data_IF_581717323436
#
_entry.id   IF_581717323436
#
_cell.length_a   1.000
_cell.length_b   1.000
_cell.length_c   1.000
_cell.angle_alpha   90.00
_cell.angle_beta   90.00
_cell.angle_gamma   90.00
#
_symmetry.space_group_name_H-M   'P 1'
#
loop_
_entity.id
_entity.type
_entity.pdbx_description
1 polymer ?
#
# COMPACT_ATOMS: atom_id res chain seq x y z
N UNK A 1 -35.25 -68.12 4.31
CA UNK A 1 -35.79 -67.10 5.25
C UNK A 1 -34.53 -66.03 4.20
N UNK A 2 -35.30 -65.24 3.12
CA UNK A 2 -34.82 -64.24 2.82
C UNK A 2 -34.89 -62.46 3.56
N UNK A 3 -34.00 -61.81 3.51
CA UNK A 3 -34.13 -60.77 4.58
C UNK A 3 -32.72 -59.89 4.32
N UNK A 4 -32.65 -58.37 4.13
CA UNK A 4 -31.75 -57.70 4.30
C UNK A 4 -30.68 -57.57 3.13
N UNK A 5 -31.23 -56.29 1.96
CA UNK A 5 -31.19 -55.95 1.06
C UNK A 5 -31.73 -54.58 0.86
N UNK A 6 -31.88 -54.29 2.19
CA UNK A 6 -32.60 -52.51 1.99
C UNK A 6 -31.88 -51.81 2.02
N UNK A 7 -30.59 -51.39 2.75
CA UNK A 7 -30.36 -50.44 3.74
C UNK A 7 -29.10 -50.07 2.56
N UNK A 8 -28.68 -49.92 1.22
CA UNK A 8 -27.37 -49.38 0.82
C UNK A 8 -28.41 -47.97 -0.32
N UNK A 9 -29.52 -47.62 -0.07
CA UNK A 9 -30.24 -46.26 -0.95
C UNK A 9 -30.43 -44.88 -0.51
N UNK A 10 -30.28 -45.12 0.68
CA UNK A 10 -30.50 -44.00 1.65
C UNK A 10 -29.39 -43.01 1.95
N UNK A 11 -28.29 -42.95 1.18
CA UNK A 11 -27.50 -41.63 0.73
C UNK A 11 -26.84 -41.00 -0.31
N UNK A 12 -27.65 -40.43 -1.57
CA UNK A 12 -26.83 -39.67 -2.64
C UNK A 12 -27.85 -38.81 -2.82
N UNK A 13 -28.73 -38.04 -2.01
CA UNK A 13 -29.55 -36.40 -2.34
C UNK A 13 -28.85 -36.30 -1.26
N UNK A 14 -28.18 -35.34 -1.74
CA UNK A 14 -27.40 -33.80 -1.28
C UNK A 14 -26.66 -33.09 -2.11
N UNK A 15 -26.45 -32.73 -3.06
CA UNK A 15 -25.94 -31.69 -4.09
C UNK A 15 -26.50 -31.31 -5.03
N UNK A 16 -26.71 -29.78 -6.00
CA UNK A 16 -27.33 -29.43 -7.17
C UNK A 16 -25.93 -29.25 -7.87
N UNK A 17 -26.06 -30.12 -8.95
CA UNK A 17 -25.37 -30.31 -10.48
C UNK A 17 -26.90 -29.90 -11.43
N UNK A 18 -27.10 -28.15 -11.65
CA UNK A 18 -27.65 -27.55 -12.98
C UNK A 18 -26.38 -28.21 -14.21
N UNK A 19 -27.21 -28.82 -15.03
CA UNK A 19 -27.15 -27.75 -16.33
C UNK A 19 -28.32 -27.33 -16.63
N UNK A 20 -28.63 -26.48 -16.35
CA UNK A 20 -29.80 -25.18 -17.47
C UNK A 20 -28.97 -25.41 -19.12
N UNK A 21 -29.88 -25.97 -19.70
CA UNK A 21 -29.59 -25.94 -21.01
C UNK A 21 -31.21 -26.21 -21.42
N UNK A 22 -31.71 -24.44 -22.04
CA UNK A 22 -32.88 -24.54 -23.01
C UNK A 22 -32.35 -24.71 -24.26
N UNK A 23 -33.18 -25.19 -24.57
CA UNK A 23 -33.25 -25.74 -26.41
C UNK A 23 -33.29 -24.67 -27.58
N UNK A 24 -32.29 -23.71 -27.86
CA UNK A 24 -32.51 -22.63 -28.89
C UNK A 24 -32.13 -23.33 -30.07
N UNK A 25 -33.49 -23.12 -30.44
CA UNK A 25 -33.46 -22.92 -32.35
C UNK A 25 -34.60 -22.16 -32.74
N UNK A 26 -33.39 -21.21 -33.36
CA UNK A 26 -33.70 -20.54 -34.59
C UNK A 26 -34.30 -18.80 -34.39
N UNK A 27 -33.96 -17.89 -33.94
CA UNK A 27 -33.88 -16.63 -34.00
C UNK A 27 -32.65 -16.10 -33.58
N UNK A 28 -31.27 -16.29 -34.57
CA UNK A 28 -29.88 -15.58 -34.45
C UNK A 28 -29.75 -14.93 -36.19
N UNK A 29 -30.40 -14.57 -36.66
CA UNK A 29 -29.75 -13.09 -37.54
C UNK A 29 -28.67 -12.64 -36.50
N UNK A 30 -27.71 -12.65 -37.79
CA UNK A 30 -26.29 -11.62 -36.91
C UNK A 30 -26.67 -9.85 -36.10
N UNK A 31 -26.94 -9.99 -34.69
CA UNK A 31 -27.05 -9.47 -33.91
C UNK A 31 -25.76 -9.66 -32.75
N UNK A 32 -25.91 -8.24 -32.64
CA UNK A 32 -24.32 -8.03 -31.65
C UNK A 32 -25.00 -8.74 -30.08
N UNK A 33 -24.24 -9.54 -28.87
CA UNK A 33 -24.46 -10.06 -28.49
C UNK A 33 -24.81 -8.72 -27.24
N UNK A 34 -24.40 -7.73 -26.86
CA UNK A 34 -24.72 -6.60 -26.04
C UNK A 34 -25.93 -5.39 -26.17
N UNK A 35 -26.48 -5.92 -27.79
CA UNK A 35 -27.40 -5.53 -27.54
C UNK A 35 -28.95 -5.73 -27.79
N UNK A 36 -28.63 -7.48 -27.64
CA UNK A 36 -30.17 -8.08 -27.74
C UNK A 36 -31.18 -8.31 -25.96
N UNK A 37 -29.28 -8.58 -25.30
CA UNK A 37 -29.90 -8.46 -23.63
C UNK A 37 -30.39 -6.94 -22.97
N UNK A 38 -29.68 -6.03 -24.14
CA UNK A 38 -30.57 -4.35 -23.38
C UNK A 38 -31.74 -4.36 -23.66
N UNK A 39 -32.39 -5.27 -24.84
CA UNK A 39 -33.92 -4.73 -25.22
C UNK A 39 -35.08 -5.24 -24.49
N UNK A 40 -35.00 -6.57 -23.83
CA UNK A 40 -35.71 -7.21 -22.64
C UNK A 40 -35.38 -6.53 -21.46
N UNK A 41 -34.59 -5.78 -21.51
CA UNK A 41 -34.56 -4.94 -20.09
C UNK A 41 -35.18 -3.12 -20.24
N UNK A 42 -35.60 -2.92 -21.68
CA UNK A 42 -35.90 -1.80 -21.89
C UNK A 42 -37.26 -1.51 -22.24
N UNK A 43 -38.11 -2.70 -22.37
CA UNK A 43 -39.77 -2.62 -22.23
C UNK A 43 -40.19 -2.26 -20.96
N UNK A 44 -39.67 -2.09 -19.69
CA UNK A 44 -40.50 -1.77 -18.72
C UNK A 44 -39.23 -0.86 -17.93
N UNK A 45 -38.80 -0.09 -18.61
CA UNK A 45 -38.21 1.16 -18.35
C UNK A 45 -39.64 2.39 -18.59
N UNK A 46 -40.84 2.17 -18.62
CA UNK A 46 -41.35 3.15 -18.12
C UNK A 46 -41.53 3.88 -17.31
N UNK A 47 -40.85 5.41 -17.70
CA UNK A 47 -40.54 6.71 -17.20
C UNK A 47 -40.88 6.88 -15.88
N UNK A 48 -41.48 6.28 -14.85
CA UNK A 48 -42.04 6.24 -13.68
C UNK A 48 -40.68 6.05 -12.73
N UNK A 49 -39.82 5.52 -12.68
CA UNK A 49 -39.04 5.26 -11.87
C UNK A 49 -38.57 6.69 -10.69
N UNK A 50 -38.53 7.89 -11.26
CA UNK A 50 -38.14 9.05 -10.74
C UNK A 50 -39.22 9.46 -9.40
N UNK A 51 -40.51 8.80 -9.71
CA UNK A 51 -41.47 9.31 -8.61
C UNK A 51 -42.21 8.38 -7.33
N UNK A 52 -41.75 7.13 -7.21
CA UNK A 52 -42.25 6.50 -5.88
C UNK A 52 -41.42 7.05 -4.83
N UNK A 53 -42.57 7.05 -3.78
CA UNK A 53 -43.05 7.91 -2.40
C UNK A 53 -41.94 7.14 -1.64
N UNK A 54 -41.21 8.15 -1.03
CA UNK A 54 -40.20 7.00 0.09
C UNK A 54 -41.29 5.73 0.88
N UNK A 55 -42.60 6.59 0.74
CA UNK A 55 -43.25 5.82 1.73
C UNK A 55 -44.03 4.52 0.61
N UNK A 56 -44.07 4.67 -0.20
CA UNK A 56 -44.43 3.28 -0.70
C UNK A 56 -43.19 1.87 -1.31
N UNK A 57 -42.02 2.59 -1.21
CA UNK A 57 -40.95 2.20 -1.26
C UNK A 57 -40.92 1.42 0.27
N UNK A 58 -41.22 2.28 1.18
CA UNK A 58 -41.35 1.33 2.70
C UNK A 58 -42.39 0.49 2.55
N UNK A 59 -43.72 0.76 2.28
CA UNK A 59 -44.52 -0.03 2.07
C UNK A 59 -44.42 -1.54 0.99
N UNK A 60 -43.86 -1.68 0.45
CA UNK A 60 -43.49 -2.44 -0.85
C UNK A 60 -42.34 -3.40 -0.08
N UNK A 61 -41.11 -2.54 0.65
CA UNK A 61 -40.01 -3.27 1.31
C UNK A 61 -40.45 -3.98 2.72
N UNK A 62 -41.50 -3.76 3.79
CA UNK A 62 -42.32 -4.24 4.47
C UNK A 62 -43.19 -5.43 3.89
N UNK A 63 -43.79 -5.32 2.78
CA UNK A 63 -44.59 -6.44 2.28
C UNK A 63 -43.88 -7.61 1.76
N UNK A 64 -42.61 -7.23 1.22
CA UNK A 64 -41.56 -8.13 0.34
C UNK A 64 -40.70 -9.09 1.59
N UNK A 65 -40.31 -8.14 3.22
CA UNK A 65 -39.64 -8.64 3.43
C UNK A 65 -40.94 -9.78 4.88
N UNK A 66 -42.09 -9.09 5.12
CA UNK A 66 -42.91 -9.88 5.26
C UNK A 66 -43.42 -11.44 4.99
N UNK A 67 -42.98 -11.54 3.28
CA UNK A 67 -43.48 -12.84 2.18
C UNK A 67 -42.35 -13.72 2.62
N UNK A 68 -41.02 -13.09 2.68
CA UNK A 68 -39.58 -13.97 2.53
C UNK A 68 -39.49 -14.61 3.91
N UNK A 69 -39.81 -13.86 5.16
CA UNK A 69 -39.59 -13.76 6.40
C UNK A 69 -40.67 -15.41 7.21
N UNK A 70 -42.31 -14.92 6.57
CA UNK A 70 -43.22 -15.88 6.75
C UNK A 70 -43.40 -15.76 8.29
N UNK A 71 -42.99 -16.69 9.26
CA UNK A 71 -43.34 -17.11 10.71
C UNK A 71 -42.35 -16.56 11.42
N UNK A 72 -41.31 -16.03 11.00
CA UNK A 72 -39.87 -15.44 11.47
C UNK A 72 -40.45 -13.64 11.43
N UNK A 73 -39.81 -13.02 12.87
CA UNK A 73 -39.72 -11.82 12.80
C UNK A 73 -38.78 -11.49 12.24
N UNK A 74 -38.94 -10.04 11.04
CA UNK A 74 -38.10 -9.57 10.69
C UNK A 74 -37.03 -9.20 11.20
N UNK A 75 -35.44 -9.30 11.24
CA UNK A 75 -34.57 -8.52 11.66
C UNK A 75 -34.81 -6.95 12.04
N UNK A 76 -34.07 -6.41 13.10
CA UNK A 76 -34.31 -4.88 13.21
C UNK A 76 -33.01 -4.21 12.74
N UNK A 77 -33.22 -3.33 11.46
CA UNK A 77 -32.11 -2.85 10.81
C UNK A 77 -32.78 -0.89 10.54
N UNK A 78 -31.61 -0.19 10.46
CA UNK A 78 -31.60 1.02 10.11
C UNK A 78 -32.44 1.38 9.18
N UNK A 79 -33.54 2.25 9.13
CA UNK A 79 -34.57 2.95 8.50
C UNK A 79 -34.01 4.16 7.79
N UNK A 80 -32.63 4.09 6.80
CA UNK A 80 -32.23 5.34 5.88
C UNK A 80 -32.82 5.34 4.73
N UNK A 81 -32.78 6.52 3.90
CA UNK A 81 -32.94 6.73 2.74
C UNK A 81 -31.91 5.78 1.64
N UNK A 82 -30.87 5.69 1.86
CA UNK A 82 -30.03 4.72 1.42
C UNK A 82 -30.06 3.28 1.23
N UNK A 83 -30.94 2.81 2.75
CA UNK A 83 -30.77 1.50 2.79
C UNK A 83 -32.29 0.94 2.51
N UNK A 84 -33.33 1.89 2.66
CA UNK A 84 -34.59 1.90 1.65
C UNK A 84 -34.52 1.51 0.07
N UNK A 85 -33.85 2.93 -0.82
CA UNK A 85 -33.09 2.53 -2.27
C UNK A 85 -32.44 1.03 -2.35
N UNK A 86 -31.42 0.80 -1.44
CA UNK A 86 -30.62 -0.54 -1.93
C UNK A 86 -31.50 -2.14 -1.86
N UNK A 87 -32.76 -2.03 -0.56
CA UNK A 87 -33.42 -2.88 -0.29
C UNK A 87 -34.92 -3.00 -1.50
N UNK A 88 -35.07 -1.90 -1.63
CA UNK A 88 -36.07 -1.74 -2.98
C UNK A 88 -36.05 -2.03 -4.38
N UNK A 89 -34.61 -2.30 -4.99
CA UNK A 89 -33.95 -2.71 -5.74
C UNK A 89 -34.18 -4.24 -5.34
N UNK A 90 -33.58 -4.54 -4.21
CA UNK A 90 -33.43 -6.19 -4.17
C UNK A 90 -34.59 -6.75 -3.80
N UNK A 91 -35.54 -5.96 -3.45
CA UNK A 91 -36.85 -6.77 -3.69
C UNK A 91 -37.56 -6.53 -5.09
N UNK A 92 -37.18 -5.78 -6.24
CA UNK A 92 -37.68 -5.89 -7.22
C UNK A 92 -37.05 -6.76 -8.21
N UNK A 93 -35.46 -6.72 -8.22
CA UNK A 93 -34.99 -7.78 -8.20
C UNK A 93 -35.06 -9.41 -7.90
N UNK A 94 -35.82 -9.70 -6.89
CA UNK A 94 -36.07 -10.85 -6.52
C UNK A 94 -37.69 -11.39 -7.11
N UNK A 95 -38.44 -9.85 -6.90
CA UNK A 95 -39.84 -10.29 -7.41
C UNK A 95 -39.69 -10.63 -8.82
N UNK A 96 -38.59 -10.46 -9.64
CA UNK A 96 -38.53 -10.33 -10.95
C UNK A 96 -37.87 -11.73 -11.43
N UNK A 97 -36.85 -12.37 -10.47
CA UNK A 97 -36.63 -13.65 -10.45
C UNK A 97 -37.32 -14.48 -9.89
N UNK A 98 -38.32 -14.33 -8.72
CA UNK A 98 -39.66 -15.30 -8.54
C UNK A 98 -40.25 -15.78 -9.77
N UNK A 99 -40.35 -14.12 -9.84
CA UNK A 99 -41.59 -14.71 -11.52
C UNK A 99 -41.04 -15.42 -12.77
N UNK A 100 -39.88 -15.20 -12.97
CA UNK A 100 -39.42 -15.99 -13.72
C UNK A 100 -38.83 -17.72 -13.88
N UNK A 101 -38.58 -17.47 -12.06
CA UNK A 101 -38.66 -19.07 -11.75
C UNK A 101 -40.08 -19.75 -11.77
N UNK A 102 -41.15 -19.19 -11.20
CA UNK A 102 -42.56 -19.43 -11.87
C UNK A 102 -42.97 -19.89 -12.81
N UNK A 103 -42.69 -19.56 -13.57
CA UNK A 103 -42.18 -19.06 -15.08
C UNK A 103 -41.72 -20.58 -16.12
N UNK A 104 -40.63 -20.06 -15.21
CA UNK A 104 -39.61 -21.86 -16.17
C UNK A 104 -40.48 -22.76 -15.61
N UNK A 105 -40.84 -23.20 -14.24
CA UNK A 105 -41.27 -24.32 -13.16
C UNK A 105 -42.70 -24.64 -14.06
N UNK A 106 -43.71 -23.58 -14.61
CA UNK A 106 -45.13 -23.90 -14.95
C UNK A 106 -44.66 -24.21 -16.64
N UNK A 107 -43.64 -23.78 -17.39
CA UNK A 107 -42.99 -24.57 -18.85
C UNK A 107 -42.80 -25.80 -18.53
N UNK A 108 -41.57 -26.30 -17.68
CA UNK A 108 -40.72 -27.47 -17.90
C UNK A 108 -42.27 -28.70 -17.22
N UNK A 109 -43.03 -28.08 -16.51
CA UNK A 109 -44.14 -29.21 -16.18
C UNK A 109 -45.25 -29.17 -17.06
N UNK A 110 -45.17 -28.47 -18.15
CA UNK A 110 -46.48 -28.35 -19.54
C UNK A 110 -45.34 -29.19 -19.89
N UNK A 111 -44.09 -29.18 -20.61
CA UNK A 111 -43.24 -29.98 -21.71
C UNK A 111 -42.71 -31.07 -20.93
N UNK A 112 -43.01 -31.56 -19.61
CA UNK A 112 -42.93 -32.75 -19.33
C UNK A 112 -44.32 -33.71 -19.69
N UNK A 113 -45.34 -32.96 -19.26
CA UNK A 113 -47.20 -33.34 -19.64
C UNK A 113 -46.65 -33.72 -21.20
N UNK A 114 -46.27 -33.11 -21.69
CA UNK A 114 -46.09 -33.09 -23.76
C UNK A 114 -45.42 -34.20 -23.65
N UNK A 115 -43.95 -34.36 -23.62
CA UNK A 115 -43.15 -35.44 -23.95
C UNK A 115 -43.89 -36.78 -23.41
N UNK A 116 -44.58 -37.27 -22.17
CA UNK A 116 -45.57 -37.76 -21.73
C UNK A 116 -46.43 -38.44 -22.39
N UNK A 117 -47.48 -37.68 -22.91
CA UNK A 117 -48.28 -38.10 -23.38
C UNK A 117 -48.14 -38.29 -24.83
N UNK A 118 -46.74 -38.10 -25.63
CA UNK A 118 -46.23 -38.01 -27.02
C UNK A 118 -45.35 -39.62 -27.11
N UNK A 119 -44.63 -39.62 -25.96
CA UNK A 119 -43.73 -40.80 -25.47
C UNK A 119 -45.16 -42.14 -25.23
N UNK A 120 -46.39 -41.95 -24.41
CA UNK A 120 -47.86 -42.79 -24.97
C UNK A 120 -48.39 -42.94 -26.08
N UNK A 121 -48.01 -41.68 -26.71
CA UNK A 121 -48.75 -41.86 -28.50
C UNK A 121 -47.84 -42.75 -29.44
N UNK A 122 -46.29 -42.72 -29.13
CA UNK A 122 -45.50 -43.44 -29.86
C UNK A 122 -45.18 -44.49 -29.51
N UNK A 123 -45.71 -45.17 -28.26
CA UNK A 123 -45.99 -46.65 -27.85
C UNK A 123 -46.91 -46.92 -28.32
N UNK A 124 -48.13 -46.47 -28.30
CA UNK A 124 -49.69 -47.05 -28.65
C UNK A 124 -49.61 -47.30 -30.54
N UNK A 125 -48.64 -46.66 -31.09
CA UNK A 125 -48.34 -47.15 -32.47
C UNK A 125 -47.60 -47.84 -32.60
N UNK A 126 -46.44 -48.02 -31.92
CA UNK A 126 -45.52 -49.66 -31.89
C UNK A 126 -46.08 -50.81 -31.76
N UNK A 127 -47.31 -50.32 -30.57
CA UNK A 127 -47.96 -51.74 -30.02
C UNK A 127 -49.14 -52.56 -31.36
N UNK A 128 -49.27 -51.79 -31.78
CA UNK A 128 -50.82 -51.41 -32.95
C UNK A 128 -49.67 -52.12 -34.48
N UNK A 129 -48.32 -51.74 -34.37
CA UNK A 129 -47.52 -52.12 -35.74
C UNK A 129 -47.36 -53.93 -35.22
N UNK A 130 -46.90 -54.31 -33.77
CA UNK A 130 -46.74 -55.23 -33.48
C UNK A 130 -44.81 -55.08 -33.28
N UNK A 131 -44.54 -54.09 -33.16
CA UNK A 131 -43.28 -53.98 -32.96
C UNK A 131 -42.56 -54.23 -31.18
N UNK A 132 -41.84 -55.12 -31.22
CA UNK A 132 -41.49 -55.13 -29.67
C UNK A 132 -40.43 -54.71 -29.40
N UNK A 133 -39.69 -54.47 -28.41
CA UNK A 133 -38.08 -54.26 -27.74
C UNK A 133 -37.82 -55.68 -27.90
N UNK A 134 -38.57 -56.94 -27.63
CA UNK A 134 -37.88 -58.08 -27.40
C UNK A 134 -37.68 -58.70 -28.93
N UNK A 135 -38.54 -57.81 -30.33
CA UNK A 135 -38.19 -58.27 -31.27
C UNK A 135 -36.81 -58.06 -32.04
N UNK A 136 -36.26 -57.36 -31.33
CA UNK A 136 -34.90 -56.87 -31.70
C UNK A 136 -33.57 -57.69 -30.94
N UNK A 137 -32.71 -57.74 -31.94
CA UNK A 137 -31.43 -58.11 -31.83
C UNK A 137 -30.51 -57.75 -30.62
N UNK A 138 -30.00 -58.39 -29.72
CA UNK A 138 -29.58 -57.83 -28.65
C UNK A 138 -28.09 -57.01 -28.93
N UNK A 139 -27.79 -57.09 -29.66
CA UNK A 139 -26.85 -55.40 -30.59
C UNK A 139 -28.10 -54.34 -31.61
N UNK A 140 -29.15 -54.71 -31.54
CA UNK A 140 -30.16 -53.40 -31.88
C UNK A 140 -30.28 -52.81 -30.83
N UNK A 141 -31.06 -53.79 -29.84
CA UNK A 141 -31.30 -53.21 -28.34
C UNK A 141 -30.10 -52.25 -27.65
N UNK A 142 -28.83 -52.93 -28.16
CA UNK A 142 -28.14 -51.82 -27.50
C UNK A 142 -26.98 -50.68 -27.95
N UNK A 143 -27.24 -50.67 -29.14
CA UNK A 143 -27.20 -49.45 -30.12
C UNK A 143 -28.30 -48.29 -30.17
N UNK A 144 -29.91 -49.07 -29.81
CA UNK A 144 -30.89 -48.59 -29.63
C UNK A 144 -30.23 -47.33 -27.98
N UNK A 145 -29.89 -48.42 -26.92
CA UNK A 145 -29.66 -47.36 -25.69
C UNK A 145 -28.19 -46.59 -25.99
N UNK A 146 -27.71 -47.02 -26.53
CA UNK A 146 -26.01 -45.78 -26.81
C UNK A 146 -26.88 -44.62 -27.38
N UNK A 147 -27.82 -44.77 -28.44
CA UNK A 147 -28.26 -43.50 -29.20
C UNK A 147 -29.01 -42.67 -28.28
N UNK A 148 -29.94 -43.48 -27.80
CA UNK A 148 -30.84 -43.10 -26.68
C UNK A 148 -29.84 -42.00 -25.64
N UNK A 149 -28.78 -42.65 -25.27
CA UNK A 149 -28.02 -42.25 -24.06
C UNK A 149 -26.98 -41.07 -24.68
N UNK A 150 -26.97 -40.85 -25.98
CA UNK A 150 -26.65 -39.88 -26.72
C UNK A 150 -27.14 -38.67 -27.04
N UNK A 151 -28.24 -38.80 -26.98
CA UNK A 151 -29.35 -37.81 -27.35
C UNK A 151 -29.31 -37.30 -25.90
N UNK A 152 -29.90 -37.88 -25.25
CA UNK A 152 -29.97 -36.91 -24.13
C UNK A 152 -28.71 -36.36 -23.32
N UNK A 153 -27.47 -37.03 -23.67
CA UNK A 153 -26.16 -35.93 -23.06
C UNK A 153 -26.24 -35.18 -24.25
N UNK A 154 -26.20 -35.05 -25.26
CA UNK A 154 -26.09 -34.01 -26.26
C UNK A 154 -27.37 -33.01 -26.15
N UNK A 155 -28.50 -33.39 -25.24
CA UNK A 155 -29.60 -32.51 -25.30
C UNK A 155 -30.64 -32.32 -26.71
N UNK A 156 -30.57 -33.55 -27.33
CA UNK A 156 -31.28 -33.24 -28.63
C UNK A 156 -32.62 -32.99 -28.61
N UNK A 157 -33.40 -32.59 -29.54
CA UNK A 157 -35.03 -32.23 -29.50
C UNK A 157 -35.60 -33.37 -30.15
N UNK A 158 -34.54 -33.77 -31.76
CA UNK A 158 -35.70 -35.09 -32.04
C UNK A 158 -34.04 -35.98 -32.44
N UNK A 159 -34.66 -37.06 -32.88
CA UNK A 159 -33.39 -38.47 -33.08
C UNK A 159 -33.31 -38.15 -34.56
N UNK A 160 -33.10 -37.39 -35.29
CA UNK A 160 -32.92 -37.45 -36.71
C UNK A 160 -31.15 -37.42 -36.96
N UNK A 161 -30.48 -37.93 -37.74
CA UNK A 161 -28.94 -38.30 -37.91
C UNK A 161 -28.27 -36.76 -37.87
N UNK A 162 -29.12 -35.72 -38.63
CA UNK A 162 -28.39 -34.01 -39.20
C UNK A 162 -28.51 -33.43 -37.20
N UNK A 163 -29.01 -33.90 -36.52
CA UNK A 163 -28.89 -33.28 -35.22
C UNK A 163 -28.24 -33.97 -34.55
N UNK A 164 -28.20 -34.72 -34.57
CA UNK A 164 -26.42 -36.03 -33.98
C UNK A 164 -25.72 -35.21 -34.62
N UNK A 165 -25.37 -35.21 -35.99
CA UNK A 165 -23.88 -34.76 -36.40
C UNK A 165 -24.26 -33.12 -36.07
N UNK A 166 -24.80 -32.19 -36.32
CA UNK A 166 -24.99 -30.83 -35.95
C UNK A 166 -23.96 -30.75 -34.34
N UNK A 167 -24.93 -31.91 -33.64
CA UNK A 167 -24.45 -31.34 -31.83
C UNK A 167 -23.36 -31.77 -31.97
N UNK A 168 -22.68 -32.84 -31.88
CA UNK A 168 -21.14 -33.24 -32.36
C UNK A 168 -20.50 -32.34 -33.02
N UNK A 169 -20.67 -32.01 -34.19
CA UNK A 169 -20.12 -30.41 -34.30
C UNK A 169 -20.02 -29.32 -33.73
N UNK A 170 -20.67 -28.52 -32.80
CA UNK A 170 -21.07 -28.08 -31.75
C UNK A 170 -20.37 -28.35 -30.57
N UNK A 171 -19.91 -29.52 -30.13
CA UNK A 171 -19.33 -29.88 -28.94
C UNK A 171 -17.84 -29.96 -29.46
N UNK A 172 -17.67 -30.67 -30.89
CA UNK A 172 -16.25 -30.29 -30.84
C UNK A 172 -15.87 -28.77 -31.27
N UNK A 173 -16.85 -28.01 -31.49
CA UNK A 173 -16.02 -26.25 -31.87
C UNK A 173 -15.82 -25.75 -30.56
N UNK A 174 -16.73 -26.33 -29.10
CA UNK A 174 -16.37 -25.37 -27.82
C UNK A 174 -15.22 -26.55 -27.30
N UNK A 175 -14.90 -27.95 -27.44
CA UNK A 175 -14.13 -28.35 -27.01
C UNK A 175 -12.49 -27.00 -27.57
N UNK A 176 -12.52 -27.29 -29.00
CA UNK A 176 -11.80 -26.11 -29.70
C UNK A 176 -11.20 -24.95 -29.29
N UNK A 177 -12.79 -24.03 -28.70
CA UNK A 177 -12.60 -23.07 -27.96
C UNK A 177 -12.53 -23.27 -26.41
N UNK A 178 -12.61 -24.00 -26.19
CA UNK A 178 -11.89 -24.09 -24.70
C UNK A 178 -10.21 -24.38 -24.59
N UNK A 179 -9.85 -25.38 -25.41
CA UNK A 179 -9.04 -25.33 -25.24
C UNK A 179 -7.93 -24.19 -25.64
N UNK A 180 -8.09 -23.11 -27.10
CA UNK A 180 -7.37 -22.25 -27.37
C UNK A 180 -7.97 -21.35 -26.26
N UNK A 181 -8.59 -21.10 -25.31
CA UNK A 181 -8.76 -20.09 -24.04
C UNK A 181 -7.45 -20.50 -23.36
N UNK A 182 -7.68 -22.12 -22.68
CA UNK A 182 -7.00 -22.61 -21.90
C UNK A 182 -5.19 -22.31 -22.39
N UNK A 183 -5.30 -22.51 -23.53
CA UNK A 183 -4.11 -21.80 -23.55
C UNK A 183 -3.16 -20.33 -23.95
N UNK A 184 -4.24 -19.57 -23.76
CA UNK A 184 -3.92 -18.35 -23.91
C UNK A 184 -3.79 -17.87 -22.57
N UNK A 185 -4.64 -18.77 -21.53
CA UNK A 185 -4.39 -18.39 -20.20
C UNK A 185 -3.02 -19.46 -19.79
N UNK A 186 -2.47 -20.37 -20.21
CA UNK A 186 -1.08 -20.49 -20.23
C UNK A 186 -0.20 -19.69 -20.49
N UNK A 187 -0.39 -19.37 -21.84
CA UNK A 187 0.80 -18.50 -22.25
C UNK A 187 0.70 -16.71 -21.50
N UNK A 188 -0.29 -16.30 -20.99
CA UNK A 188 -0.38 -15.38 -19.93
C UNK A 188 0.21 -15.64 -18.76
N UNK A 189 0.25 -17.06 -17.81
CA UNK A 189 0.84 -17.55 -16.80
C UNK A 189 2.77 -17.50 -16.35
N UNK A 190 2.62 -18.28 -18.09
CA UNK A 190 4.30 -18.04 -18.36
C UNK A 190 4.65 -16.81 -18.38
N UNK A 191 4.18 -15.55 -19.20
CA UNK A 191 4.37 -14.19 -19.08
C UNK A 191 4.62 -13.67 -17.85
N UNK A 192 3.96 -14.05 -16.92
CA UNK A 192 3.73 -13.35 -15.57
C UNK A 192 4.81 -13.87 -14.78
N UNK A 193 5.10 -14.76 -14.54
CA UNK A 193 6.02 -16.16 -13.81
C UNK A 193 7.66 -15.20 -14.77
N UNK A 194 7.59 -15.28 -15.64
CA UNK A 194 9.36 -14.80 -16.37
C UNK A 194 8.91 -12.95 -15.97
N UNK A 195 7.95 -12.02 -16.09
CA UNK A 195 7.80 -11.16 -15.04
C UNK A 195 8.33 -11.08 -13.69
N UNK A 196 8.14 -12.14 -12.81
CA UNK A 196 7.84 -12.09 -11.75
C UNK A 196 9.39 -12.46 -10.86
N UNK A 197 10.26 -13.60 -11.76
CA UNK A 197 11.27 -14.02 -12.06
C UNK A 197 12.46 -12.92 -11.93
N UNK A 198 12.11 -11.78 -13.33
CA UNK A 198 12.48 -10.71 -13.39
C UNK A 198 12.67 -9.41 -12.41
N UNK A 199 11.78 -9.51 -11.56
CA UNK A 199 11.35 -8.50 -10.61
C UNK A 199 11.71 -9.43 -9.51
N UNK A 200 12.06 -10.52 -9.33
CA UNK A 200 12.98 -10.94 -8.12
C UNK A 200 14.48 -10.86 -8.07
N UNK A 201 14.95 -11.21 -9.48
CA UNK A 201 16.46 -11.13 -9.66
C UNK A 201 16.30 -9.40 -9.43
N UNK A 202 15.57 -8.35 -9.60
CA UNK A 202 16.07 -7.28 -9.30
C UNK A 202 16.05 -7.15 -7.59
N UNK A 203 14.93 -7.26 -6.95
CA UNK A 203 14.94 -7.25 -5.63
C UNK A 203 16.39 -7.51 -5.35
N UNK A 204 16.51 -9.13 -5.66
CA UNK A 204 17.94 -9.60 -5.10
C UNK A 204 18.81 -8.58 -5.31
N UNK A 205 19.19 -7.93 -5.97
CA UNK A 205 20.34 -6.75 -6.33
C UNK A 205 20.16 -5.97 -5.69
N UNK A 206 18.90 -5.33 -5.45
CA UNK A 206 18.39 -4.13 -4.60
C UNK A 206 19.29 -4.62 -3.16
N UNK A 207 18.88 -5.40 -2.26
CA UNK A 207 19.30 -6.08 -1.19
C UNK A 207 20.83 -6.32 -1.06
N UNK A 208 21.35 -6.50 -2.44
CA UNK A 208 22.94 -7.15 -2.45
C UNK A 208 23.47 -5.85 -1.99
N UNK A 209 23.03 -4.39 -3.04
CA UNK A 209 23.15 -3.37 -3.21
C UNK A 209 23.43 -2.38 -1.53
N UNK A 210 21.70 -2.51 -0.96
CA UNK A 210 21.47 -1.67 0.48
C UNK A 210 22.67 -2.59 1.65
N UNK A 211 22.46 -4.12 1.85
CA UNK A 211 23.67 -4.74 2.29
C UNK A 211 25.13 -3.94 1.97
N UNK A 212 25.47 -3.82 1.08
CA UNK A 212 26.67 -2.86 0.74
C UNK A 212 26.95 -1.80 1.11
N UNK A 213 25.91 -0.92 1.13
CA UNK A 213 25.44 0.53 1.44
C UNK A 213 26.16 0.53 2.57
N UNK A 214 25.43 -0.11 3.74
CA UNK A 214 25.22 -0.45 4.91
C UNK A 214 26.77 -0.29 5.44
N UNK A 215 27.26 -1.62 4.77
CA UNK A 215 28.55 -1.58 5.15
C UNK A 215 29.34 -1.26 5.45
N UNK A 216 29.18 -0.25 3.93
CA UNK A 216 30.21 1.24 3.67
C UNK A 216 30.10 1.97 4.45
N UNK A 217 28.61 2.14 5.03
CA UNK A 217 28.60 3.46 5.84
C UNK A 217 28.90 3.35 7.18
N UNK A 218 28.57 2.03 7.93
CA UNK A 218 29.23 1.55 9.05
C UNK A 218 30.68 1.39 9.49
N UNK A 219 30.91 0.94 8.24
CA UNK A 219 32.70 1.22 7.95
C UNK A 219 33.45 3.05 8.31
N UNK A 220 32.57 3.83 7.11
CA UNK A 220 32.90 4.91 7.14
C UNK A 220 32.92 5.42 8.41
N UNK A 221 31.62 5.36 9.15
CA UNK A 221 31.23 5.95 10.71
C UNK A 221 32.23 5.37 11.73
N UNK A 222 32.83 4.23 11.59
CA UNK A 222 33.68 4.02 12.69
C UNK A 222 35.24 4.10 12.62
N UNK A 223 35.58 4.17 11.11
CA UNK A 223 36.94 5.24 10.57
C UNK A 223 36.68 6.87 11.49
N UNK A 224 35.76 7.10 11.30
CA UNK A 224 35.54 8.89 11.70
C UNK A 224 35.30 8.64 13.55
N UNK A 225 34.77 7.94 14.02
CA UNK A 225 34.57 7.28 15.22
C UNK A 225 36.36 7.33 16.01
N UNK A 226 36.82 6.05 15.82
CA UNK A 226 38.14 6.28 15.74
C UNK A 226 39.32 7.56 15.71
N UNK A 227 38.80 8.03 14.69
CA UNK A 227 39.66 9.79 14.60
C UNK A 227 39.07 10.73 15.46
N UNK A 228 37.83 10.69 16.00
CA UNK A 228 37.19 11.40 17.08
C UNK A 228 37.80 11.11 18.42
N UNK A 229 37.92 9.89 18.56
CA UNK A 229 38.19 9.12 19.67
C UNK A 229 40.02 9.88 20.33
N UNK A 230 40.53 9.63 18.88
CA UNK A 230 42.35 9.96 18.97
C UNK A 230 42.38 11.11 19.23
N UNK A 231 41.74 11.99 18.66
CA UNK A 231 41.84 13.28 19.26
C UNK A 231 41.45 13.62 19.96
N UNK A 232 40.23 13.36 21.35
CA UNK A 232 39.76 13.11 22.18
C UNK A 232 40.42 12.89 23.06
N UNK A 233 41.73 11.83 23.13
CA UNK A 233 42.54 11.19 23.43
C UNK A 233 43.87 12.60 23.77
N UNK A 234 44.21 13.31 22.41
CA UNK A 234 45.55 14.54 22.86
C UNK A 234 44.49 15.43 23.38
N UNK A 235 43.17 15.68 23.20
CA UNK A 235 42.97 17.02 23.84
C UNK A 235 43.03 16.49 25.17
N UNK A 236 42.69 15.57 25.92
CA UNK A 236 42.49 15.09 27.17
C UNK A 236 44.27 15.28 27.75
N UNK A 237 45.39 14.88 26.87
CA UNK A 237 46.32 15.09 27.30
C UNK A 237 46.79 16.53 27.30
N UNK A 238 46.30 17.07 26.20
CA UNK A 238 46.67 18.70 26.12
C UNK A 238 46.16 19.24 27.78
N UNK A 239 44.83 18.90 28.06
CA UNK A 239 44.19 19.70 28.67
C UNK A 239 45.26 19.52 30.09
N UNK A 240 45.55 18.58 30.39
CA UNK A 240 46.11 17.78 31.35
C UNK A 240 47.47 18.61 31.50
N UNK A 241 48.43 19.14 30.39
CA UNK A 241 49.56 19.52 30.37
C UNK A 241 49.28 20.97 30.51
N UNK A 242 48.18 21.46 29.83
CA UNK A 242 47.95 22.53 30.34
C UNK A 242 48.16 23.08 32.28
N UNK A 243 46.87 21.84 32.28
CA UNK A 243 46.40 22.17 34.37
C UNK A 243 47.77 21.94 34.97
N UNK A 244 49.01 20.91 34.65
CA UNK A 244 50.20 20.97 35.40
C UNK A 244 50.94 22.25 34.80
N UNK A 245 50.71 22.84 34.08
CA UNK A 245 51.50 23.79 33.26
C UNK A 245 50.96 25.25 34.21
N UNK A 246 49.67 25.48 34.26
CA UNK A 246 48.91 26.17 35.51
C UNK A 246 49.63 26.03 36.78
N UNK A 247 49.36 24.81 37.49
CA UNK A 247 49.84 24.91 38.56
C UNK A 247 51.22 25.19 39.39
N UNK A 248 52.52 24.44 38.28
CA UNK A 248 54.12 24.86 38.37
C UNK A 248 53.91 26.76 37.90
N UNK A 249 53.41 27.27 37.10
CA UNK A 249 53.31 29.03 37.53
C UNK A 249 52.68 29.65 38.37
N UNK A 250 51.39 28.84 38.84
CA UNK A 250 51.16 29.31 40.33
C UNK A 250 51.87 28.80 41.45
N UNK A 251 52.55 27.93 41.74
CA UNK A 251 53.58 27.35 42.58
C UNK A 251 54.76 28.91 42.61
N UNK A 252 55.12 28.77 41.12
CA UNK A 252 56.36 30.24 41.14
C UNK A 252 56.05 31.32 41.72
N UNK A 253 54.71 31.69 41.25
CA UNK A 253 53.76 32.69 41.65
C UNK A 253 53.94 33.11 42.55
N UNK A 254 53.00 32.25 43.81
CA UNK A 254 53.33 31.96 45.10
C UNK A 254 54.56 32.38 45.66
N UNK A 255 55.75 31.40 45.36
CA UNK A 255 57.12 31.53 45.88
C UNK A 255 58.10 32.72 45.41
N UNK A 256 57.38 33.33 44.88
CA UNK A 256 57.72 34.79 43.96
C UNK A 256 57.17 35.80 45.38
N UNK A 257 56.38 35.38 46.14
CA UNK A 257 55.52 36.50 46.89
C UNK A 257 55.00 37.68 46.07
N UNK A 258 54.74 37.43 44.87
CA UNK A 258 54.51 39.04 43.92
C UNK A 258 53.55 39.57 44.59
N UNK A 259 52.19 39.03 45.38
CA UNK A 259 51.19 40.30 45.96
C UNK A 259 51.52 40.57 47.16
N UNK A 260 52.43 39.95 48.10
CA UNK A 260 53.03 40.47 49.47
C UNK A 260 54.49 41.44 49.28
N UNK A 261 55.07 41.36 48.01
CA UNK A 261 56.42 42.23 47.75
C UNK A 261 55.85 43.13 46.82
N UNK A 262 54.77 43.07 46.23
CA UNK A 262 54.29 44.71 45.41
C UNK A 262 54.78 44.71 44.31
N UNK A 263 55.26 43.23 43.75
CA UNK A 263 56.00 43.07 42.26
C UNK A 263 55.12 42.95 41.41
N UNK A 264 53.66 43.32 41.67
CA UNK A 264 52.26 43.29 40.53
C UNK A 264 53.14 44.61 39.81
N UNK A 265 53.10 43.96 38.02
CA UNK A 265 53.06 45.10 36.97
C UNK A 265 52.44 46.69 37.48
N UNK A 266 51.44 46.83 37.26
CA UNK A 266 50.75 48.02 37.89
C UNK A 266 51.03 48.77 38.90
N UNK A 267 51.57 47.86 40.16
CA UNK A 267 52.29 48.87 41.55
C UNK A 267 53.74 49.45 41.32
N UNK A 268 54.73 48.01 39.84
CA UNK A 268 55.84 48.45 40.07
C UNK A 268 56.00 49.71 38.92
N UNK A 269 55.06 49.76 38.37
CA UNK A 269 55.09 50.98 37.08
C UNK A 269 54.87 52.22 37.98
N UNK A 270 54.01 52.04 38.41
CA UNK A 270 53.45 53.22 39.40
C UNK A 270 54.83 53.80 40.16
N UNK A 271 55.31 52.99 40.99
CA UNK A 271 56.29 53.29 41.36
C UNK A 271 57.92 54.01 40.89
N UNK A 272 57.85 53.71 39.22
CA UNK A 272 58.92 53.38 38.21
C UNK A 272 58.26 55.00 38.01
N UNK A 273 56.99 55.30 37.58
CA UNK A 273 56.46 56.44 37.18
C UNK A 273 57.06 57.79 38.24
N UNK A 274 57.13 57.35 39.37
CA UNK A 274 56.89 57.94 40.49
C UNK A 274 59.07 58.82 40.69
N UNK A 275 59.68 57.32 40.21
CA UNK A 275 60.71 57.57 40.55
C UNK A 275 61.11 58.68 39.68
N UNK A 276 60.80 58.27 38.19
CA UNK A 276 61.26 59.57 37.10
C UNK A 276 60.59 60.67 37.51
N UNK A 277 59.45 61.05 38.16
CA UNK A 277 59.13 62.78 38.22
C UNK A 277 60.07 62.90 39.44
N UNK A 278 60.97 62.14 40.55
CA UNK A 278 61.77 62.72 41.61
C UNK A 278 62.86 62.69 40.62
N UNK A 279 63.32 61.93 39.75
CA UNK A 279 64.70 62.30 38.90
C UNK A 279 64.82 63.88 38.39
N UNK A 280 63.41 63.75 37.43
CA UNK A 280 63.28 65.50 36.90
C UNK A 280 63.29 66.24 37.65
N UNK A 281 62.65 65.79 38.80
CA UNK A 281 62.57 66.95 40.46
C UNK A 281 64.22 67.27 40.68
N UNK A 282 64.96 66.45 41.22
CA UNK A 282 65.88 66.97 41.13
C UNK A 282 66.90 66.95 39.98
N UNK A 283 66.64 66.62 39.06
CA UNK A 283 67.47 67.24 37.90
C UNK A 283 67.76 68.84 38.13
N UNK A 284 66.14 69.29 38.07
CA UNK A 284 66.04 71.07 38.31
C UNK A 284 66.42 71.48 39.16
N UNK A 285 66.64 70.83 40.05
CA UNK A 285 66.93 71.47 41.71
C UNK A 285 68.41 71.19 41.85
N UNK A 286 69.43 70.21 41.35
CA UNK A 286 70.51 70.73 41.06
C UNK A 286 70.96 71.84 39.63
N UNK A 287 70.19 71.73 38.86
CA UNK A 287 70.61 72.92 37.49
C UNK A 287 70.54 74.09 38.78
N UNK A 288 69.36 74.30 39.29
CA UNK A 288 69.48 75.60 40.03
C UNK A 288 70.06 75.49 40.82
N UNK A 289 70.81 74.89 41.86
CA UNK A 289 71.67 75.08 42.82
C UNK A 289 73.19 75.43 41.98
N UNK A 290 73.58 74.59 40.74
CA UNK A 290 74.61 75.05 40.12
C UNK A 290 74.74 76.60 40.07
N UNK A 291 73.53 76.85 39.61
CA UNK A 291 73.59 78.62 38.77
C UNK A 291 74.11 79.10 40.11
N UNK A 292 73.83 78.69 41.15
CA UNK A 292 73.58 79.60 42.62
C UNK A 292 75.42 79.34 43.00
N UNK A 293 75.89 78.08 42.64
CA UNK A 293 77.11 77.95 43.06
C UNK A 293 78.18 79.00 42.38
N UNK A 294 78.11 78.84 41.33
CA UNK A 294 78.98 80.16 40.09
C UNK A 294 78.83 81.31 40.49
N UNK A 295 78.14 81.69 41.27
CA UNK A 295 77.57 82.93 42.10
C UNK A 295 79.23 83.55 42.90
N UNK A 296 80.05 84.60 42.64
CA UNK A 296 80.82 84.47 43.78
C UNK A 296 80.27 85.19 45.03
N UNK A 297 80.56 84.98 46.50
CA UNK A 297 80.05 85.91 47.47
C UNK A 297 80.23 87.36 47.88
N UNK A 298 80.56 87.96 46.87
CA UNK A 298 80.97 89.53 46.67
C UNK A 298 80.20 89.72 45.85
N UNK A 299 78.92 90.80 46.01
CA UNK A 299 78.45 91.49 45.25
C UNK A 299 78.56 92.20 44.11
N UNK A 300 80.01 92.89 44.33
CA UNK A 300 80.87 93.83 43.46
C UNK A 300 81.29 93.04 42.11
N UNK A 301 81.66 92.15 42.74
CA UNK A 301 82.26 91.21 41.66
C UNK A 301 81.12 90.19 40.84
N UNK A 302 80.20 89.79 41.83
CA UNK A 302 79.49 89.40 40.67
C UNK A 302 78.48 90.14 39.53
N UNK A 303 78.50 91.56 39.89
CA UNK A 303 77.80 92.18 39.28
C UNK A 303 78.71 92.67 37.91
N UNK A 304 79.85 92.44 37.84
CA UNK A 304 81.03 92.60 37.35
C UNK A 304 80.74 91.57 36.15
N UNK A 305 81.11 90.45 36.87
CA UNK A 305 80.77 89.22 36.05
C UNK A 305 79.72 89.08 35.04
N UNK A 306 78.31 89.69 35.73
CA UNK A 306 77.01 89.32 34.66
C UNK A 306 76.80 90.47 34.15
N UNK A 307 77.53 91.34 34.29
CA UNK A 307 77.77 92.65 33.09
C UNK A 307 79.01 91.82 32.32
N UNK A 308 80.06 91.30 32.13
CA UNK A 308 80.89 90.60 31.52
C UNK A 308 79.98 89.30 30.34
N UNK A 309 79.09 88.85 31.14
CA UNK A 309 78.49 87.14 30.13
C UNK A 309 77.27 88.26 29.82
N UNK A 310 76.99 89.60 30.12
CA UNK A 310 75.93 89.72 29.12
C UNK A 310 76.42 90.91 28.01
N UNK A 311 77.67 90.80 27.89
CA UNK A 311 78.95 91.70 26.61
C UNK A 311 79.26 90.43 25.92
N UNK A 312 79.90 89.22 26.54
CA UNK A 312 79.49 88.04 25.55
C UNK A 312 78.50 87.98 25.00
N UNK A 313 76.90 88.04 25.31
CA UNK A 313 75.95 87.52 24.71
C UNK A 313 75.50 88.40 23.72
N UNK A 314 75.76 89.53 23.63
CA UNK A 314 75.95 90.27 22.83
C UNK A 314 76.68 90.75 21.64
N UNK A 315 77.47 90.08 21.68
CA UNK A 315 78.53 89.93 20.26
C UNK A 315 78.07 88.59 19.55
#
# INVERSE_FOLDING_TARGET
MPGDIEDALSSVFLNPSTPSYMPEDSYFTSVNPEETYAHLLNDSSDKNENNVSEAEKWEFIDSWLKSHFKDKRVPLFEKNSAVASALYEMALFNKQQDTMTEIIIKRQKIQAMEYRSEAKRIKDILETMRLSKDDLSKNGVHSLKTLTSLAIILGLANTEQSSYLSALAQLNLDILRAERNNNAIVGIIESMETRIQKAKSKNEKLDKLLYNLCKSWDSKEEEELRKWEKNMDLLLQKGKEYQDRIMKLERKYNELNVEEGGLRFKVLKKKEDYINYLEQEIGTKKAKLKTYQIMPPDIILAKLKTDEAKQKLAS
#
